data_IF_861216863300
#
_entry.id   IF_861216863300
#
_cell.length_a   1.000
_cell.length_b   1.000
_cell.length_c   1.000
_cell.angle_alpha   90.00
_cell.angle_beta   90.00
_cell.angle_gamma   90.00
#
_symmetry.space_group_name_H-M   'P 1'
#
loop_
_entity.id
_entity.type
_entity.pdbx_description
1 polymer ?
#
# COMPACT_ATOMS: atom_id res chain seq x y z
N UNK A 1 16.02 -14.06 29.41
CA UNK A 1 15.16 -13.79 28.69
C UNK A 1 14.89 -12.62 28.05
N UNK A 2 15.26 -12.90 26.55
CA UNK A 2 16.26 -11.92 25.59
C UNK A 2 15.48 -11.17 24.71
N UNK A 3 15.14 -10.02 24.31
CA UNK A 3 14.29 -9.43 23.25
C UNK A 3 15.06 -9.88 21.94
N UNK A 4 15.81 -11.24 21.99
CA UNK A 4 15.77 -11.97 20.17
C UNK A 4 14.53 -12.39 19.84
N UNK A 5 13.69 -12.94 20.84
CA UNK A 5 12.32 -14.01 20.90
C UNK A 5 11.32 -13.05 20.05
N UNK A 6 11.61 -11.36 20.17
CA UNK A 6 10.14 -10.45 19.86
C UNK A 6 10.56 -10.58 17.79
N UNK A 7 11.92 -10.34 17.91
CA UNK A 7 12.93 -9.80 16.63
C UNK A 7 12.01 -11.24 15.34
N UNK A 8 12.38 -12.70 15.95
CA UNK A 8 11.84 -13.64 15.52
C UNK A 8 10.37 -13.87 15.23
N UNK A 9 9.49 -13.24 16.19
CA UNK A 9 8.05 -13.84 16.25
C UNK A 9 7.12 -12.59 14.71
N UNK A 10 8.13 -10.95 15.13
CA UNK A 10 8.14 -9.91 14.26
C UNK A 10 8.66 -10.23 12.82
N UNK A 11 9.19 -11.52 12.94
CA UNK A 11 9.90 -12.06 11.05
C UNK A 11 8.77 -12.57 9.99
N UNK A 12 8.46 -13.08 11.21
CA UNK A 12 7.25 -14.20 10.34
C UNK A 12 5.63 -13.99 10.65
N UNK A 13 5.23 -12.57 11.59
CA UNK A 13 4.22 -12.47 10.94
C UNK A 13 4.87 -11.33 10.05
N UNK A 14 5.63 -10.45 9.78
CA UNK A 14 5.95 -9.54 8.49
C UNK A 14 5.69 -10.27 7.42
N UNK A 15 5.98 -11.72 7.45
CA UNK A 15 6.26 -12.75 5.84
C UNK A 15 4.72 -13.33 5.78
N UNK A 16 4.11 -13.35 6.55
CA UNK A 16 2.36 -13.81 6.66
C UNK A 16 1.62 -12.49 6.38
N UNK A 17 2.07 -11.37 6.47
CA UNK A 17 1.29 -10.30 6.13
C UNK A 17 2.11 -9.50 4.88
N UNK A 18 2.88 -10.05 4.40
CA UNK A 18 3.73 -9.64 3.25
C UNK A 18 4.82 -8.78 2.96
N UNK A 19 5.20 -8.44 4.40
CA UNK A 19 5.98 -7.07 4.74
C UNK A 19 7.33 -7.92 4.45
N UNK A 20 8.07 -7.65 3.29
CA UNK A 20 9.32 -7.85 3.04
C UNK A 20 9.87 -6.30 3.35
N UNK A 21 11.26 -6.09 4.39
CA UNK A 21 11.70 -4.76 4.55
C UNK A 21 12.19 -4.65 3.41
N UNK A 22 12.34 -3.88 2.18
CA UNK A 22 12.68 -3.43 1.11
C UNK A 22 13.50 -2.88 1.08
N UNK A 23 14.81 -3.55 1.15
CA UNK A 23 15.96 -2.79 0.15
C UNK A 23 15.50 -1.51 -0.59
N UNK A 24 16.76 -0.91 -0.57
CA UNK A 24 16.00 0.67 -1.31
C UNK A 24 17.11 0.66 -2.27
N UNK A 25 16.35 0.63 -3.45
CA UNK A 25 16.74 0.79 -4.66
C UNK A 25 16.13 1.03 -5.87
N UNK A 26 16.12 2.35 -6.30
CA UNK A 26 16.29 2.91 -7.73
C UNK A 26 14.45 3.29 -7.99
N UNK A 27 14.40 3.97 -8.49
CA UNK A 27 12.46 4.35 -9.13
C UNK A 27 12.64 3.40 -10.82
N UNK A 28 12.36 2.21 -10.79
CA UNK A 28 11.59 1.44 -11.28
C UNK A 28 10.43 2.14 -12.09
N UNK A 29 10.59 2.67 -13.49
CA UNK A 29 9.45 3.18 -14.08
C UNK A 29 8.64 1.39 -13.93
N UNK A 30 7.44 1.15 -13.71
CA UNK A 30 6.88 -0.21 -13.90
C UNK A 30 7.12 -0.98 -12.73
N UNK A 31 7.46 -0.98 -12.00
CA UNK A 31 7.45 -2.22 -10.81
C UNK A 31 5.58 -2.24 -10.44
N UNK A 32 5.44 -3.64 -10.46
CA UNK A 32 3.99 -3.96 -10.15
C UNK A 32 3.61 -3.62 -8.84
N UNK A 33 2.35 -3.54 -8.39
CA UNK A 33 2.10 -2.97 -6.72
C UNK A 33 1.61 -4.15 -6.06
N UNK A 34 2.51 -3.67 -4.98
CA UNK A 34 2.04 -5.07 -4.10
C UNK A 34 0.15 -5.36 -3.72
N UNK A 35 0.32 -6.60 -3.17
CA UNK A 35 -1.17 -6.42 -2.43
C UNK A 35 -1.54 -5.70 -2.08
N UNK A 36 -0.78 -5.10 -1.01
CA UNK A 36 -1.06 -3.76 0.03
C UNK A 36 -1.62 -2.56 -0.75
N UNK A 37 -0.28 -2.57 -1.57
CA UNK A 37 -0.45 -1.31 -2.34
C UNK A 37 -1.70 -0.56 -3.05
N UNK A 38 -1.82 -2.11 -4.01
CA UNK A 38 -2.98 -2.14 -5.05
C UNK A 38 -4.40 -2.05 -4.08
N UNK A 39 -4.55 -2.67 -2.92
CA UNK A 39 -5.83 -2.57 -1.64
C UNK A 39 -5.87 -1.41 -1.68
N UNK A 40 -5.01 -0.43 -0.90
CA UNK A 40 -4.79 1.09 -0.87
C UNK A 40 -5.15 2.01 -1.93
N UNK A 41 -4.83 1.42 -3.22
CA UNK A 41 -5.05 2.38 -4.58
C UNK A 41 -6.11 2.14 -4.84
N UNK A 42 -7.40 1.07 -4.92
CA UNK A 42 -8.53 0.71 -4.84
C UNK A 42 -9.40 1.59 -4.16
N UNK A 43 -9.15 1.85 -2.95
CA UNK A 43 -10.00 2.21 -1.78
C UNK A 43 -9.95 3.90 -1.98
N UNK A 44 -8.54 4.26 -2.69
CA UNK A 44 -8.69 5.57 -2.83
C UNK A 44 -9.11 6.39 -4.40
N UNK A 45 -9.07 5.44 -5.57
CA UNK A 45 -9.82 5.42 -6.50
C UNK A 45 -11.38 5.41 -6.27
N UNK A 46 -11.89 4.60 -5.08
CA UNK A 46 -13.35 4.51 -4.73
C UNK A 46 -13.98 5.95 -4.07
N UNK A 47 -13.01 6.85 -3.77
CA UNK A 47 -13.10 7.77 -3.00
C UNK A 47 -12.60 8.13 -1.69
N UNK A 48 -12.38 6.97 -0.65
CA UNK A 48 -12.22 6.85 0.00
C UNK A 48 -10.77 7.82 1.06
N UNK A 49 -11.45 8.91 1.87
CA UNK A 49 -10.08 9.28 2.34
C UNK A 49 -8.67 8.65 3.14
N UNK A 50 -7.54 9.29 3.34
CA UNK A 50 -6.51 8.91 3.92
C UNK A 50 -7.02 8.20 5.56
N UNK A 51 -7.42 8.99 6.04
CA UNK A 51 -8.09 8.16 7.66
C UNK A 51 -9.06 7.06 7.13
N UNK A 52 -10.12 7.36 6.82
CA UNK A 52 -11.23 6.13 6.55
C UNK A 52 -9.97 5.18 5.98
N UNK A 53 -9.27 5.32 4.75
CA UNK A 53 -8.47 3.78 4.67
C UNK A 53 -7.76 3.50 5.93
N UNK A 54 -6.68 4.24 6.37
CA UNK A 54 -6.48 3.38 7.60
C UNK A 54 -7.49 3.09 8.59
N UNK A 55 -8.09 3.64 9.19
CA UNK A 55 -9.10 2.64 9.71
C UNK A 55 -9.72 1.50 9.27
N UNK A 56 -9.82 1.29 7.80
CA UNK A 56 -10.55 0.30 7.68
C UNK A 56 -8.87 -1.47 7.22
N UNK A 57 -7.73 -0.71 7.26
CA UNK A 57 -6.63 -1.26 6.94
C UNK A 57 -6.35 -1.69 8.79
N UNK A 58 -6.42 -0.80 9.66
CA UNK A 58 -6.10 -0.73 11.17
C UNK A 58 -4.71 -0.11 10.96
N UNK A 59 -4.14 1.28 9.92
CA UNK A 59 -3.07 1.86 9.60
C UNK A 59 -3.32 3.18 10.47
N UNK A 60 -2.12 4.09 10.55
CA UNK A 60 -2.53 5.31 10.60
C UNK A 60 -2.84 5.87 8.91
N UNK A 61 -3.19 7.39 8.77
CA UNK A 61 -3.42 7.65 7.69
C UNK A 61 -1.91 8.41 7.20
N UNK A 62 -0.93 8.39 8.16
CA UNK A 62 0.46 8.54 7.10
C UNK A 62 1.11 7.97 7.01
N UNK A 63 0.31 6.41 7.20
CA UNK A 63 1.19 5.23 6.62
C UNK A 63 0.52 4.95 5.48
N UNK A 64 -1.07 5.01 4.89
CA UNK A 64 -1.39 5.30 3.73
C UNK A 64 -0.81 6.59 2.97
N UNK A 65 -0.46 7.48 3.34
CA UNK A 65 -0.01 8.36 2.31
C UNK A 65 1.45 7.76 2.06
N UNK A 66 2.16 7.24 2.78
CA UNK A 66 3.25 6.56 2.58
C UNK A 66 3.20 5.69 1.22
N UNK A 67 2.35 4.90 1.40
CA UNK A 67 2.09 3.79 0.51
C UNK A 67 1.48 4.49 -1.03
N UNK A 68 1.06 5.48 -0.98
CA UNK A 68 0.52 6.18 -2.13
C UNK A 68 1.30 6.85 -2.85
N UNK A 69 2.09 7.53 -1.93
CA UNK A 69 3.58 7.94 -2.91
C UNK A 69 4.10 7.17 -3.43
N UNK A 70 4.29 5.98 -3.07
CA UNK A 70 4.84 4.82 -4.15
C UNK A 70 4.23 4.47 -4.67
N UNK A 71 2.77 4.36 -5.15
CA UNK A 71 1.61 3.58 -5.82
C UNK A 71 2.11 4.78 -6.69
N UNK A 72 2.18 6.16 -6.44
CA UNK A 72 2.28 6.94 -7.53
C UNK A 72 3.35 6.98 -8.59
N UNK A 73 4.18 7.16 -7.82
CA UNK A 73 5.64 6.68 -8.19
C UNK A 73 5.62 5.48 -9.43
N UNK A 74 5.13 4.19 -8.94
CA UNK A 74 5.05 2.99 -9.48
C UNK A 74 4.09 2.96 -11.03
N UNK A 75 3.02 3.45 -10.66
CA UNK A 75 2.19 3.75 -11.94
C UNK A 75 2.40 4.95 -12.62
N UNK A 76 3.58 5.68 -12.36
CA UNK A 76 3.50 7.34 -13.19
C UNK A 76 2.85 7.95 -13.13
N UNK A 77 2.02 8.33 -12.29
CA UNK A 77 1.05 9.39 -12.17
C UNK A 77 1.52 10.40 -10.56
N UNK A 78 0.74 11.42 -10.74
CA UNK A 78 1.40 12.64 -9.41
C UNK A 78 -0.16 12.73 -8.67
N UNK A 79 -1.29 12.53 -9.15
CA UNK A 79 -2.37 12.65 -8.34
C UNK A 79 -3.14 11.72 -8.23
N UNK A 80 -3.86 11.89 -7.08
CA UNK A 80 -5.00 10.83 -6.76
C UNK A 80 -6.06 10.64 -7.95
N UNK A 81 -6.63 11.92 -8.04
CA UNK A 81 -7.21 12.10 -9.41
C UNK A 81 -7.20 11.35 -11.02
N UNK A 82 -5.81 10.86 -10.80
CA UNK A 82 -5.74 10.17 -12.28
C UNK A 82 -5.61 8.32 -11.56
N UNK A 83 -5.52 8.04 -10.92
CA UNK A 83 -6.03 6.27 -10.28
C UNK A 83 -7.07 6.14 -11.25
N UNK A 84 -8.02 6.51 -11.44
CA UNK A 84 -9.72 6.30 -12.21
C UNK A 84 -9.36 6.18 -13.34
N UNK A 85 -8.02 6.66 -13.97
CA UNK A 85 -7.88 6.58 -15.56
C UNK A 85 -7.08 5.47 -15.19
N UNK A 86 -6.01 5.22 -14.48
CA UNK A 86 -4.35 3.71 -14.64
C UNK A 86 -5.48 2.38 -13.78
N UNK A 87 -6.21 2.44 -12.96
CA UNK A 87 -6.57 1.67 -12.13
C UNK A 87 -8.11 0.98 -13.05
N UNK A 88 -8.26 -0.10 -13.76
CA UNK A 88 -9.35 -0.79 -14.07
C UNK A 88 -10.59 -0.62 -12.46
N UNK A 89 -11.99 -0.16 -12.97
CA UNK A 89 -12.80 0.14 -12.56
C UNK A 89 -13.16 -1.55 -11.91
N UNK A 90 -13.36 -1.65 -10.28
CA UNK A 90 -13.89 -2.61 -10.24
C UNK A 90 -15.19 -3.16 -10.49
N UNK A 91 -14.97 -4.73 -10.44
CA UNK A 91 -16.57 -5.15 -10.36
C UNK A 91 -17.75 -4.57 -9.79
N UNK A 92 -17.92 -3.34 -9.51
CA UNK A 92 -19.09 -2.93 -8.41
C UNK A 92 -20.16 -1.90 -9.29
N UNK A 93 -21.33 -3.38 -9.03
CA UNK A 93 -22.56 -1.77 -9.13
C UNK A 93 -23.78 -2.20 -10.37
N UNK A 94 -23.97 -3.44 -10.57
CA UNK A 94 -25.26 -3.46 -11.08
C UNK A 94 -26.47 -3.59 -9.90
#
# INVERSE_FOLDING_TARGET
MGMTAFAERAGRELRAAGGTAHKRTAPARHEELTAQESQIARMARDGLSNPEIGTRLFISARTVQYHLRKVFTKLGITSRSQLDRVLPSGPGGA
#
